data_IF_264470804011
#
_entry.id   IF_264470804011
#
_cell.length_a   1.000
_cell.length_b   1.000
_cell.length_c   1.000
_cell.angle_alpha   90.00
_cell.angle_beta   90.00
_cell.angle_gamma   90.00
#
_symmetry.space_group_name_H-M   'P 1'
#
loop_
_entity.id
_entity.type
_entity.pdbx_description
1 polymer ?
#
# COMPACT_ATOMS: atom_id res chain seq x y z
N UNK A 1 7.61 76.35 -20.03
CA UNK A 1 8.22 75.09 -19.56
C UNK A 1 8.70 75.74 -18.17
N UNK A 2 7.95 75.03 -17.18
CA UNK A 2 7.71 74.51 -15.73
C UNK A 2 8.71 75.35 -15.33
N UNK A 3 9.02 76.07 -14.39
CA UNK A 3 10.45 76.26 -13.50
C UNK A 3 10.26 75.29 -12.06
N UNK A 4 10.87 74.25 -12.43
CA UNK A 4 11.18 73.17 -11.39
C UNK A 4 12.51 73.54 -11.03
N UNK A 5 12.66 74.92 -10.35
CA UNK A 5 14.25 75.43 -9.47
C UNK A 5 13.59 74.52 -8.19
N UNK A 6 13.54 73.51 -7.89
CA UNK A 6 13.12 72.74 -6.74
C UNK A 6 14.61 73.09 -5.92
N UNK A 7 14.62 74.43 -4.61
CA UNK A 7 15.56 74.59 -3.86
C UNK A 7 15.54 73.53 -3.10
N UNK A 8 17.19 73.00 -3.66
CA UNK A 8 17.92 71.96 -3.08
C UNK A 8 18.55 72.83 -1.69
N UNK A 9 18.10 73.89 -1.73
CA UNK A 9 18.80 75.11 -1.13
C UNK A 9 17.65 75.24 0.50
N UNK A 10 15.99 74.90 0.07
CA UNK A 10 15.16 75.08 1.27
C UNK A 10 15.33 73.66 1.78
N UNK A 11 15.30 73.75 3.21
CA UNK A 11 15.49 73.18 4.51
C UNK A 11 13.89 72.28 4.53
N UNK A 12 13.26 72.60 4.08
CA UNK A 12 11.51 71.79 4.20
C UNK A 12 11.92 71.20 3.56
N UNK A 13 11.56 71.32 1.77
CA UNK A 13 11.75 70.29 1.11
C UNK A 13 12.71 69.48 1.14
N UNK A 14 13.93 69.26 1.44
CA UNK A 14 14.90 68.49 2.07
C UNK A 14 14.65 67.70 2.83
N UNK A 15 14.21 68.17 4.19
CA UNK A 15 13.24 66.84 5.11
C UNK A 15 12.35 66.78 4.83
N UNK A 16 11.39 67.20 4.06
CA UNK A 16 10.38 65.99 3.38
C UNK A 16 10.71 65.14 2.62
N UNK A 17 11.60 65.38 1.76
CA UNK A 17 12.13 64.56 0.93
C UNK A 17 12.82 63.41 1.80
N UNK A 18 13.95 63.35 2.59
CA UNK A 18 14.68 62.54 3.75
C UNK A 18 13.33 61.78 4.00
N UNK A 19 12.40 62.13 4.81
CA UNK A 19 11.30 61.37 5.27
C UNK A 19 10.87 60.55 4.29
N UNK A 20 10.26 60.77 3.11
CA UNK A 20 9.53 60.23 2.11
C UNK A 20 11.09 59.27 1.57
N UNK A 21 12.07 59.23 1.36
CA UNK A 21 12.97 58.26 1.05
C UNK A 21 13.23 56.91 2.32
N UNK A 22 13.32 57.65 3.70
CA UNK A 22 13.09 56.78 4.80
C UNK A 22 11.85 55.99 4.59
N UNK A 23 10.54 56.63 4.45
CA UNK A 23 9.41 55.69 4.49
C UNK A 23 9.23 54.73 3.38
N UNK A 24 9.39 55.06 2.30
CA UNK A 24 9.93 53.98 1.07
C UNK A 24 10.99 53.12 1.48
N UNK A 25 11.75 52.93 2.37
CA UNK A 25 12.87 52.55 2.36
C UNK A 25 12.38 51.31 3.80
N UNK A 26 11.73 52.19 4.55
CA UNK A 26 11.27 50.78 5.69
C UNK A 26 10.09 50.05 4.95
N UNK A 27 8.77 50.83 4.04
CA UNK A 27 7.80 49.94 3.29
C UNK A 27 8.24 48.93 2.86
N UNK A 28 9.77 49.30 2.04
CA UNK A 28 10.45 47.95 0.97
C UNK A 28 10.82 46.65 2.55
N UNK A 29 11.61 47.31 3.32
CA UNK A 29 12.21 46.45 4.51
C UNK A 29 10.66 45.25 4.68
N UNK A 30 9.83 46.14 5.29
CA UNK A 30 8.43 45.40 5.73
C UNK A 30 8.22 44.52 4.55
N UNK A 31 8.29 44.82 3.41
CA UNK A 31 7.44 43.68 2.52
C UNK A 31 8.63 42.35 2.01
N UNK A 32 9.93 43.11 2.69
CA UNK A 32 10.86 41.77 2.53
C UNK A 32 10.95 40.78 3.73
N UNK A 33 11.00 41.37 4.93
CA UNK A 33 10.53 40.76 6.14
C UNK A 33 9.02 40.23 6.20
N UNK A 34 7.93 40.54 5.80
CA UNK A 34 6.72 39.86 5.51
C UNK A 34 6.81 38.89 4.25
N UNK A 35 7.94 38.83 3.34
CA UNK A 35 7.64 37.68 2.52
C UNK A 35 8.58 36.40 3.02
N UNK A 36 9.75 37.41 3.69
CA UNK A 36 10.45 35.77 4.21
C UNK A 36 9.61 35.41 5.51
N UNK A 37 8.90 35.64 6.27
CA UNK A 37 7.69 35.02 6.99
C UNK A 37 6.75 34.20 6.53
N UNK A 38 5.99 34.87 5.01
CA UNK A 38 5.51 33.73 4.53
C UNK A 38 6.57 32.48 3.91
N UNK A 39 7.44 33.04 3.49
CA UNK A 39 8.61 31.49 2.87
C UNK A 39 8.50 30.39 3.95
N UNK A 40 8.88 31.18 5.27
CA UNK A 40 9.20 30.21 6.30
C UNK A 40 8.09 29.47 6.82
N UNK A 41 6.71 30.46 6.67
CA UNK A 41 5.63 29.48 7.13
C UNK A 41 5.20 28.04 6.28
N UNK A 42 5.37 28.80 5.04
CA UNK A 42 4.69 27.66 4.29
C UNK A 42 6.02 26.40 4.28
N UNK A 43 7.62 26.93 4.01
CA UNK A 43 8.30 25.89 4.59
C UNK A 43 8.30 24.94 5.70
N UNK A 44 7.92 25.83 6.61
CA UNK A 44 6.96 24.89 8.40
C UNK A 44 5.92 23.62 7.86
N UNK A 45 5.12 24.65 6.96
CA UNK A 45 3.74 23.82 6.62
C UNK A 45 4.50 22.45 5.74
N UNK A 46 5.19 22.58 4.80
CA UNK A 46 5.73 21.77 3.75
C UNK A 46 6.35 20.29 4.81
N UNK A 47 7.30 20.87 5.65
CA UNK A 47 7.61 19.77 6.62
C UNK A 47 7.23 18.95 7.50
N UNK A 48 6.09 19.74 8.07
CA UNK A 48 4.98 19.39 9.13
C UNK A 48 4.55 18.04 8.38
N UNK A 49 3.61 18.59 7.14
CA UNK A 49 2.82 17.62 6.27
C UNK A 49 4.47 16.26 6.08
N UNK A 50 5.35 16.58 5.46
CA UNK A 50 6.14 15.22 5.19
C UNK A 50 6.50 14.59 6.85
N UNK A 51 6.16 15.34 7.57
CA UNK A 51 6.47 14.08 9.18
C UNK A 51 7.92 14.54 9.34
N UNK A 52 8.77 15.21 9.08
CA UNK A 52 10.09 15.62 9.59
C UNK A 52 10.03 16.63 10.83
N UNK A 53 9.28 17.31 11.37
CA UNK A 53 8.52 17.88 12.54
C UNK A 53 7.55 17.48 13.05
N UNK A 54 7.59 17.32 14.81
CA UNK A 54 6.47 16.35 14.77
C UNK A 54 5.36 17.86 15.39
N UNK A 55 4.59 17.13 15.42
CA UNK A 55 2.93 18.28 15.23
C UNK A 55 2.94 18.89 16.97
N UNK A 56 3.60 18.53 17.85
CA UNK A 56 3.93 19.06 19.17
C UNK A 56 4.32 20.47 19.07
N UNK A 57 5.41 20.41 17.96
CA UNK A 57 6.11 21.97 17.67
C UNK A 57 5.48 22.96 16.56
N UNK A 58 4.18 22.38 16.45
CA UNK A 58 2.95 22.98 14.98
C UNK A 58 2.80 24.73 16.32
N UNK A 59 3.22 25.58 15.96
CA UNK A 59 2.87 27.15 16.09
C UNK A 59 1.02 27.12 16.10
N UNK A 60 0.37 27.56 17.25
CA UNK A 60 -0.82 27.71 17.54
C UNK A 60 -1.69 28.21 16.26
N UNK A 61 -0.93 29.34 15.47
CA UNK A 61 -1.35 29.87 14.43
C UNK A 61 -1.75 28.84 13.16
N UNK A 62 -0.78 27.75 12.85
CA UNK A 62 -1.01 26.70 12.22
C UNK A 62 -1.84 25.75 12.33
N UNK A 63 -2.29 25.42 13.86
CA UNK A 63 -2.83 24.28 14.32
C UNK A 63 -4.86 24.74 13.69
N UNK A 64 -4.87 25.75 13.30
CA UNK A 64 -6.09 26.06 12.77
C UNK A 64 -6.25 25.71 11.60
N UNK A 65 -4.98 26.05 10.78
CA UNK A 65 -5.03 26.18 9.22
C UNK A 65 -5.96 24.55 8.69
N UNK A 66 -6.56 24.94 7.62
CA UNK A 66 -7.85 24.17 7.36
C UNK A 66 -6.68 22.37 6.46
N UNK A 67 -5.66 22.22 5.82
CA UNK A 67 -4.65 21.38 5.55
C UNK A 67 -4.54 20.51 6.89
N UNK A 68 -4.03 21.06 7.59
CA UNK A 68 -3.77 20.62 9.13
C UNK A 68 -4.78 19.85 9.57
N UNK A 69 -6.12 20.38 9.54
CA UNK A 69 -7.49 19.99 10.29
C UNK A 69 -8.02 18.80 9.44
N UNK A 70 -7.57 18.76 8.30
CA UNK A 70 -7.98 17.83 7.04
C UNK A 70 -7.22 16.35 7.16
N UNK A 71 -5.92 16.93 7.33
CA UNK A 71 -4.16 15.80 7.55
C UNK A 71 -4.76 15.16 9.03
N UNK A 72 -5.30 15.72 9.82
CA UNK A 72 -5.60 15.09 11.88
C UNK A 72 -6.96 14.40 11.30
N UNK A 73 -7.88 14.41 10.58
CA UNK A 73 -9.09 14.18 10.36
C UNK A 73 -8.69 12.48 9.60
N UNK A 74 -7.89 12.79 8.25
CA UNK A 74 -7.52 11.84 7.21
C UNK A 74 -6.38 10.72 8.50
N UNK A 75 -5.43 11.43 9.18
CA UNK A 75 -4.73 10.37 10.09
C UNK A 75 -5.66 9.74 11.25
N UNK A 76 -7.00 10.34 11.65
CA UNK A 76 -7.72 9.35 12.75
C UNK A 76 -7.91 8.38 12.27
N UNK A 77 -8.88 8.44 11.03
CA UNK A 77 -9.28 7.69 10.55
C UNK A 77 -8.31 6.41 9.93
N UNK A 78 -7.58 6.85 9.02
CA UNK A 78 -6.59 5.82 9.30
C UNK A 78 -6.04 5.14 10.05
N UNK A 79 -5.95 5.57 10.81
CA UNK A 79 -5.52 5.14 12.00
C UNK A 79 -6.56 4.14 13.05
N UNK A 80 -7.82 4.50 13.05
CA UNK A 80 -8.65 3.84 12.91
C UNK A 80 -9.26 2.60 12.18
N UNK A 81 -8.99 2.93 10.95
CA UNK A 81 -9.16 1.58 10.29
C UNK A 81 -7.78 0.49 10.12
N UNK A 82 -6.59 1.05 10.54
CA UNK A 82 -5.44 0.23 10.56
C UNK A 82 -5.75 -0.16 12.40
N UNK A 83 -6.39 0.37 13.45
CA UNK A 83 -6.35 -0.60 14.19
C UNK A 83 -7.50 -1.33 14.31
N UNK A 84 -8.92 -1.47 13.76
CA UNK A 84 -10.08 -2.59 13.19
C UNK A 84 -9.51 -3.59 12.22
N UNK A 85 -8.49 -3.30 11.28
CA UNK A 85 -7.58 -4.78 10.73
C UNK A 85 -6.54 -5.41 11.35
N UNK A 86 -6.08 -4.51 12.60
CA UNK A 86 -5.38 -5.30 13.29
C UNK A 86 -5.91 -6.49 14.04
N UNK A 87 -6.80 -5.67 15.16
CA UNK A 87 -7.66 -6.35 16.18
C UNK A 87 -8.53 -7.77 15.29
N UNK A 88 -9.42 -7.08 13.76
CA UNK A 88 -9.86 -8.44 13.19
C UNK A 88 -8.70 -9.48 12.97
N UNK A 89 -7.46 -9.33 12.54
CA UNK A 89 -6.45 -10.07 12.16
C UNK A 89 -6.26 -10.87 14.22
N UNK A 90 -5.97 -10.11 14.73
CA UNK A 90 -5.48 -11.29 15.68
C UNK A 90 -6.82 -11.90 16.49
N UNK A 91 -7.94 -11.17 15.77
CA UNK A 91 -9.27 -12.40 16.69
C UNK A 91 -8.76 -13.63 15.56
N UNK A 92 -9.16 -13.36 14.21
CA UNK A 92 -8.31 -14.62 13.58
C UNK A 92 -7.13 -15.32 14.10
N UNK A 93 -6.64 -14.73 14.35
CA UNK A 93 -5.05 -15.50 14.70
C UNK A 93 -6.04 -16.63 16.29
N UNK A 94 -6.31 -16.06 17.06
CA UNK A 94 -7.05 -16.21 18.41
C UNK A 94 -8.12 -17.68 18.06
N UNK A 95 -9.28 -17.19 16.61
CA UNK A 95 -9.81 -18.31 16.53
C UNK A 95 -9.54 -19.36 15.93
N UNK A 96 -8.23 -19.06 15.25
CA UNK A 96 -7.32 -20.42 14.45
C UNK A 96 -6.56 -20.99 15.60
N UNK A 97 -6.11 -20.68 16.66
CA UNK A 97 -5.32 -21.03 17.67
C UNK A 97 -6.19 -21.88 18.62
N UNK A 98 -7.69 -21.37 18.46
CA UNK A 98 -8.68 -22.31 19.92
C UNK A 98 -9.12 -23.22 18.90
N UNK A 99 -9.16 -22.87 17.57
CA UNK A 99 -9.73 -24.03 16.15
C UNK A 99 -8.20 -25.36 16.62
N UNK A 100 -7.15 -24.63 16.53
CA UNK A 100 -6.06 -25.64 16.66
C UNK A 100 -6.14 -26.77 17.77
N UNK A 101 -6.40 -26.22 19.16
CA UNK A 101 -6.65 -26.13 20.44
C UNK A 101 -7.63 -27.19 20.68
N UNK A 102 -9.02 -26.97 20.13
CA UNK A 102 -9.95 -28.36 20.29
C UNK A 102 -9.68 -29.25 18.95
N UNK A 103 -9.20 -28.95 17.67
CA UNK A 103 -8.27 -30.29 16.93
C UNK A 103 -7.60 -30.87 17.82
N UNK A 104 -6.52 -30.19 18.68
CA UNK A 104 -5.89 -31.14 19.39
C UNK A 104 -6.33 -32.03 20.44
N UNK A 105 -7.37 -31.24 21.21
CA UNK A 105 -8.41 -31.84 22.14
C UNK A 105 -9.19 -32.92 21.83
N UNK A 106 -9.94 -33.02 20.28
CA UNK A 106 -10.25 -34.00 19.21
C UNK A 106 -9.47 -35.11 19.53
N UNK A 107 -8.30 -34.79 18.86
CA UNK A 107 -7.58 -35.83 18.78
C UNK A 107 -6.54 -36.32 20.42
N UNK A 108 -6.38 -35.38 20.73
CA UNK A 108 -6.32 -35.97 22.31
C UNK A 108 -7.02 -37.33 22.95
N UNK A 109 -8.62 -36.72 22.63
CA UNK A 109 -9.31 -37.71 22.71
C UNK A 109 -9.76 -39.12 21.87
N UNK A 110 -9.00 -38.77 21.04
CA UNK A 110 -8.75 -40.08 19.94
C UNK A 110 -7.56 -40.77 20.57
N UNK A 111 -6.49 -40.33 20.82
CA UNK A 111 -5.12 -40.78 21.07
C UNK A 111 -4.87 -41.56 22.11
N UNK A 112 -6.16 -41.23 23.14
CA UNK A 112 -5.79 -42.27 24.65
C UNK A 112 -6.18 -44.02 23.80
N UNK A 113 -6.59 -43.90 22.94
CA UNK A 113 -7.13 -45.56 22.26
C UNK A 113 -5.97 -46.07 21.07
N UNK A 114 -4.84 -45.35 21.06
CA UNK A 114 -3.85 -45.61 19.91
C UNK A 114 -2.57 -46.01 20.56
N UNK A 115 -2.39 -46.89 21.55
CA UNK A 115 -1.11 -47.84 21.96
C UNK A 115 -0.40 -47.92 20.66
N UNK A 116 0.39 -46.97 20.92
CA UNK A 116 2.09 -46.97 20.13
C UNK A 116 2.02 -48.56 19.30
N UNK A 117 1.50 -49.08 18.48
CA UNK A 117 1.93 -49.92 17.42
C UNK A 117 3.26 -49.61 16.54
N UNK A 118 4.02 -50.27 16.83
CA UNK A 118 5.01 -50.02 15.84
C UNK A 118 5.23 -50.54 15.21
N UNK A 119 4.85 -49.06 14.10
CA UNK A 119 4.29 -49.67 12.21
C UNK A 119 5.54 -48.92 11.76
N UNK A 120 6.28 -49.91 10.99
CA UNK A 120 7.57 -49.35 10.36
C UNK A 120 7.20 -48.59 9.64
N UNK A 121 8.29 -46.99 8.64
CA UNK A 121 8.22 -46.22 8.61
C UNK A 121 7.30 -46.41 6.64
N UNK A 122 7.57 -47.70 6.42
CA UNK A 122 6.93 -47.83 5.07
C UNK A 122 5.55 -48.05 5.16
N UNK A 123 5.25 -48.67 6.67
CA UNK A 123 3.61 -48.68 6.44
C UNK A 123 2.82 -47.42 7.00
N UNK A 124 3.52 -46.92 7.64
CA UNK A 124 3.14 -45.33 8.09
C UNK A 124 3.15 -44.50 6.90
N UNK A 125 3.55 -44.41 5.65
CA UNK A 125 3.51 -43.91 4.79
C UNK A 125 2.44 -44.16 3.70
N UNK A 126 2.59 -45.62 4.00
CA UNK A 126 1.18 -46.02 3.09
C UNK A 126 -0.46 -45.99 3.73
N UNK A 127 -0.15 -46.02 4.96
CA UNK A 127 -1.74 -45.68 5.85
C UNK A 127 -1.90 -43.79 5.84
N UNK A 128 -0.71 -43.01 5.69
CA UNK A 128 -1.14 -41.65 5.11
C UNK A 128 -1.35 -41.63 3.62
N UNK A 129 -1.16 -42.35 2.53
CA UNK A 129 -1.35 -42.32 1.28
C UNK A 129 -3.14 -42.34 1.28
N UNK A 130 -2.89 -43.67 2.14
CA UNK A 130 -4.63 -44.29 1.77
C UNK A 130 -5.38 -43.21 2.59
N UNK A 131 -5.48 -42.58 3.63
CA UNK A 131 -6.25 -41.49 3.97
C UNK A 131 -6.38 -40.34 3.44
N UNK A 132 -5.33 -39.90 2.64
CA UNK A 132 -4.83 -38.76 1.61
C UNK A 132 -6.18 -39.15 0.36
N UNK A 133 -6.08 -41.02 0.22
CA UNK A 133 -7.18 -41.01 -0.95
C UNK A 133 -8.55 -41.33 -0.69
N UNK A 134 -8.73 -41.72 0.76
CA UNK A 134 -10.07 -41.39 1.21
C UNK A 134 -10.57 -39.84 1.27
N UNK A 135 -9.38 -39.45 1.97
CA UNK A 135 -9.95 -37.42 2.02
C UNK A 135 -10.63 -36.72 0.56
N UNK A 136 -9.43 -37.52 -0.78
CA UNK A 136 -9.96 -37.35 -2.09
C UNK A 136 -11.15 -37.62 -2.55
N UNK A 137 -12.08 -39.02 -1.89
CA UNK A 137 -13.07 -39.62 -2.09
C UNK A 137 -14.26 -38.61 -1.84
N UNK A 138 -14.21 -38.65 -0.50
CA UNK A 138 -15.17 -37.85 0.36
C UNK A 138 -15.42 -36.40 -0.23
N UNK A 139 -13.82 -35.19 -0.34
CA UNK A 139 -14.10 -34.34 -1.04
C UNK A 139 -14.63 -34.34 -2.60
N UNK A 140 -14.72 -35.38 -3.15
CA UNK A 140 -15.65 -35.37 -4.83
C UNK A 140 -16.58 -35.77 -4.32
N UNK A 141 -17.64 -36.28 -3.26
CA UNK A 141 -18.53 -36.73 -3.47
C UNK A 141 -19.36 -35.42 -2.62
N UNK A 142 -18.71 -34.53 -1.44
CA UNK A 142 -19.06 -33.47 -1.48
C UNK A 142 -19.13 -32.27 -2.19
N UNK A 143 -18.59 -32.43 -3.31
CA UNK A 143 -18.69 -31.34 -4.70
C UNK A 143 -17.57 -30.46 -4.36
N UNK A 144 -16.68 -30.46 -3.55
CA UNK A 144 -15.51 -29.49 -3.42
C UNK A 144 -14.20 -29.75 -4.07
N UNK A 145 -13.96 -31.06 -4.86
CA UNK A 145 -12.94 -31.62 -5.47
C UNK A 145 -13.79 -32.38 -6.71
N UNK A 146 -13.08 -32.12 -7.90
CA UNK A 146 -13.18 -32.71 -9.31
C UNK A 146 -12.32 -33.65 -9.53
N UNK A 147 -12.89 -35.20 -10.09
CA UNK A 147 -11.84 -35.95 -10.48
C UNK A 147 -11.23 -36.03 -11.25
N UNK A 148 -9.62 -36.69 -11.07
CA UNK A 148 -8.39 -36.22 -11.95
C UNK A 148 -8.91 -36.46 -13.74
N UNK A 149 -10.14 -36.85 -13.91
CA UNK A 149 -10.10 -36.92 -15.18
C UNK A 149 -11.39 -35.76 -15.85
N UNK A 150 -11.74 -34.88 -14.94
CA UNK A 150 -12.72 -33.87 -15.18
C UNK A 150 -12.10 -32.88 -15.32
N UNK A 151 -10.93 -32.54 -14.04
CA UNK A 151 -9.31 -31.68 -14.43
C UNK A 151 -8.76 -31.66 -15.48
N UNK A 152 -8.90 -32.73 -16.24
CA UNK A 152 -7.92 -32.90 -17.18
C UNK A 152 -8.72 -32.34 -18.40
N UNK A 153 -10.12 -32.40 -18.51
CA UNK A 153 -10.97 -31.82 -19.57
C UNK A 153 -11.31 -30.28 -19.04
N UNK A 154 -11.08 -29.61 -17.51
CA UNK A 154 -11.60 -28.88 -17.61
C UNK A 154 -9.96 -27.42 -17.66
N UNK A 155 -9.17 -28.06 -17.97
CA UNK A 155 -7.70 -27.96 -18.29
C UNK A 155 -8.11 -26.76 -19.73
N UNK A 156 -8.24 -25.11 -19.55
CA UNK A 156 -8.04 -24.94 -20.75
C UNK A 156 -7.06 -24.51 -21.83
N UNK A 157 -7.35 -25.76 -22.57
CA UNK A 157 -6.24 -25.17 -23.64
C UNK A 157 -6.73 -24.07 -24.82
N UNK A 158 -5.52 -23.34 -24.84
CA UNK A 158 -5.49 -22.06 -25.90
C UNK A 158 -6.41 -22.67 -27.25
N UNK A 159 -7.20 -22.00 -27.87
CA UNK A 159 -7.25 -22.45 -29.96
C UNK A 159 -5.98 -22.45 -30.13
N UNK A 160 -4.84 -21.60 -29.82
CA UNK A 160 -3.77 -21.68 -30.48
C UNK A 160 -3.21 -23.07 -30.28
N UNK A 161 -3.15 -23.74 -29.24
CA UNK A 161 -2.24 -24.88 -28.61
C UNK A 161 -3.04 -26.24 -29.25
N UNK A 162 -4.28 -25.49 -29.14
CA UNK A 162 -5.47 -27.47 -29.96
C UNK A 162 -4.95 -27.29 -31.35
N UNK A 163 -4.78 -26.23 -32.50
CA UNK A 163 -4.32 -26.01 -33.87
C UNK A 163 -2.66 -26.40 -33.97
N UNK A 164 -2.34 -25.84 -32.87
CA UNK A 164 -0.65 -26.44 -33.08
C UNK A 164 -0.65 -27.97 -33.03
N UNK A 165 -1.39 -28.59 -32.10
CA UNK A 165 -1.16 -30.32 -31.98
C UNK A 165 -1.92 -30.50 -33.28
N UNK A 166 -2.95 -30.09 -34.06
CA UNK A 166 -3.17 -30.70 -35.67
C UNK A 166 -2.67 -30.73 -36.69
N UNK A 167 -1.72 -29.57 -37.06
CA UNK A 167 -0.85 -29.09 -38.12
C UNK A 167 0.01 -30.21 -38.28
N UNK A 168 0.18 -30.35 -40.01
CA UNK A 168 1.39 -31.72 -40.33
C UNK A 168 2.39 -31.11 -40.98
N UNK A 169 2.07 -30.17 -40.92
CA UNK A 169 3.15 -28.97 -41.16
C UNK A 169 3.95 -28.47 -41.15
N UNK A 170 5.63 -28.50 -41.43
CA UNK A 170 6.87 -28.45 -40.30
C UNK A 170 6.83 -26.77 -39.77
N UNK A 171 6.55 -25.83 -41.10
CA UNK A 171 7.00 -24.21 -41.02
C UNK A 171 5.67 -23.74 -40.68
N UNK A 172 4.24 -24.15 -40.60
CA UNK A 172 3.25 -23.59 -39.94
C UNK A 172 3.25 -23.84 -38.65
N UNK A 173 3.72 -25.28 -38.32
CA UNK A 173 4.09 -25.63 -36.33
C UNK A 173 4.85 -24.48 -36.52
N UNK A 174 6.04 -24.32 -36.46
CA UNK A 174 7.06 -23.55 -35.76
C UNK A 174 6.88 -22.05 -36.19
N UNK A 175 5.90 -21.38 -37.37
CA UNK A 175 5.42 -20.05 -37.30
C UNK A 175 4.29 -19.88 -35.90
N UNK A 176 3.44 -21.07 -35.82
CA UNK A 176 2.19 -20.93 -34.89
C UNK A 176 2.92 -20.56 -33.11
N UNK A 177 4.15 -21.73 -33.21
CA UNK A 177 4.65 -21.98 -31.65
C UNK A 177 5.41 -20.61 -31.61
N UNK A 178 5.96 -19.71 -32.47
CA UNK A 178 6.67 -18.45 -32.21
C UNK A 178 5.79 -17.41 -31.73
N UNK A 179 4.39 -17.60 -32.62
CA UNK A 179 3.35 -16.99 -31.58
C UNK A 179 2.64 -17.34 -30.47
N UNK A 180 2.99 -18.13 -29.93
CA UNK A 180 2.30 -18.63 -28.97
C UNK A 180 3.21 -18.41 -28.05
N UNK A 181 4.70 -18.39 -28.04
CA UNK A 181 6.04 -18.72 -27.41
C UNK A 181 6.27 -16.80 -26.89
N UNK A 182 5.67 -15.90 -28.17
CA UNK A 182 6.41 -15.11 -28.34
C UNK A 182 7.82 -15.05 -28.51
N UNK A 183 8.55 -14.09 -30.13
CA UNK A 183 9.92 -14.10 -30.22
C UNK A 183 10.02 -13.98 -28.89
N UNK A 184 11.35 -14.13 -28.42
CA UNK A 184 12.03 -13.22 -27.40
C UNK A 184 13.50 -13.07 -28.83
N UNK A 185 12.87 -11.84 -28.78
CA UNK A 185 13.92 -10.61 -29.51
C UNK A 185 14.74 -10.85 -28.83
N UNK A 186 15.97 -11.15 -29.90
CA UNK A 186 17.39 -11.34 -29.16
C UNK A 186 18.01 -10.19 -30.13
#
# INVERSE_FOLDING_TARGET
MGSNLVRLTDKNYMTELEERIRAVNEENLNKRISSRVLDEMERLKRLILVGKTPLKECPPELFHHPVFVFWRMVNREVARASKKRADAYYRKLKASQKFDQSMDEEDAGEEAEEECEQMTAEQLLAKCREEIEEQKQLDIEKGVRFTDEQFALMKYETNDVKTLKNLTTVDELYALADKIIGSKRL
#
